data_IF_086411987344
#
_entry.id   IF_086411987344
#
_cell.length_a   1.000
_cell.length_b   1.000
_cell.length_c   1.000
_cell.angle_alpha   90.00
_cell.angle_beta   90.00
_cell.angle_gamma   90.00
#
_symmetry.space_group_name_H-M   'P 1'
#
loop_
_entity.id
_entity.type
_entity.pdbx_description
1 polymer ?
#
# COMPACT_ATOMS: atom_id res chain seq x y z
N UNK A 1 -43.32 57.82 22.23
CA UNK A 1 -43.44 56.75 21.37
C UNK A 1 -42.61 56.32 20.13
N UNK A 2 -41.48 55.71 20.81
CA UNK A 2 -40.62 55.33 20.17
C UNK A 2 -40.76 54.27 18.83
N UNK A 3 -40.37 55.16 17.66
CA UNK A 3 -40.51 55.00 16.21
C UNK A 3 -39.64 53.48 15.91
N UNK A 4 -39.52 52.43 15.60
CA UNK A 4 -38.54 51.27 15.78
C UNK A 4 -38.35 51.57 13.73
N UNK A 5 -37.18 51.91 13.47
CA UNK A 5 -36.77 51.67 12.33
C UNK A 5 -36.70 49.91 11.13
N UNK A 6 -37.40 49.86 10.57
CA UNK A 6 -37.16 48.61 9.89
C UNK A 6 -35.90 48.82 8.88
N UNK A 7 -34.84 48.09 9.42
CA UNK A 7 -34.11 47.84 8.95
C UNK A 7 -34.04 47.02 7.86
N UNK A 8 -34.13 47.36 6.61
CA UNK A 8 -34.13 46.65 5.52
C UNK A 8 -33.51 45.41 4.90
N UNK A 9 -34.57 44.07 4.65
CA UNK A 9 -33.37 43.01 4.72
C UNK A 9 -33.00 43.05 3.32
N UNK A 10 -32.24 44.27 2.56
CA UNK A 10 -31.24 44.50 1.42
C UNK A 10 -29.76 44.51 2.25
N UNK A 11 -29.58 45.11 3.91
CA UNK A 11 -28.35 45.74 4.08
C UNK A 11 -27.88 44.08 4.92
N UNK A 12 -28.72 43.45 5.33
CA UNK A 12 -27.56 41.93 5.85
C UNK A 12 -27.38 41.01 4.73
N UNK A 13 -27.84 41.05 3.63
CA UNK A 13 -27.36 40.38 2.48
C UNK A 13 -25.83 40.98 1.93
N UNK A 14 -26.05 42.29 1.98
CA UNK A 14 -24.87 42.88 1.19
C UNK A 14 -23.45 42.89 2.50
N UNK A 15 -23.97 42.47 3.84
CA UNK A 15 -23.45 42.49 4.62
C UNK A 15 -22.69 40.72 4.48
N UNK A 16 -23.81 40.01 4.76
CA UNK A 16 -22.94 39.09 4.32
C UNK A 16 -21.93 38.43 3.00
N UNK A 17 -22.39 38.85 1.93
CA UNK A 17 -21.75 38.82 0.93
C UNK A 17 -20.21 39.54 1.17
N UNK A 18 -20.07 40.76 1.76
CA UNK A 18 -18.82 41.16 2.26
C UNK A 18 -17.67 40.19 3.25
N UNK A 19 -18.81 39.65 3.91
CA UNK A 19 -18.01 38.92 5.45
C UNK A 19 -17.50 37.66 4.05
N UNK A 20 -18.41 36.80 3.07
CA UNK A 20 -17.74 35.95 2.39
C UNK A 20 -16.70 36.40 0.99
N UNK A 21 -16.73 37.32 1.31
CA UNK A 21 -15.54 38.06 0.15
C UNK A 21 -14.28 38.03 0.72
N UNK A 22 -14.38 38.54 1.97
CA UNK A 22 -13.38 38.69 2.88
C UNK A 22 -12.74 36.96 3.46
N UNK A 23 -13.73 36.25 3.38
CA UNK A 23 -13.14 35.38 3.85
C UNK A 23 -12.22 34.51 2.61
N UNK A 24 -13.09 34.78 1.64
CA UNK A 24 -12.63 34.04 -0.10
C UNK A 24 -11.08 34.70 -0.05
N UNK A 25 -10.57 35.67 0.35
CA UNK A 25 -9.69 36.89 -0.07
C UNK A 25 -8.37 36.20 0.96
N UNK A 26 -8.72 36.04 2.46
CA UNK A 26 -8.01 35.61 3.14
C UNK A 26 -7.81 33.61 3.21
N UNK A 27 -8.65 32.82 2.51
CA UNK A 27 -8.17 32.19 1.49
C UNK A 27 -7.08 31.66 0.81
N UNK A 28 -7.42 32.61 0.03
CA UNK A 28 -5.95 32.98 -1.20
C UNK A 28 -5.14 33.33 -0.45
N UNK A 29 -4.91 34.34 0.15
CA UNK A 29 -3.95 34.59 0.57
C UNK A 29 -3.25 33.43 1.68
N UNK A 30 -3.75 33.00 2.06
CA UNK A 30 -2.97 31.77 2.89
C UNK A 30 -2.47 30.63 2.15
N UNK A 31 -3.23 30.42 0.84
CA UNK A 31 -2.86 29.11 -0.08
C UNK A 31 -1.52 29.82 -0.71
N UNK A 32 -1.18 31.38 -0.95
CA UNK A 32 -0.36 31.91 -1.97
C UNK A 32 0.77 31.89 -0.62
N UNK A 33 0.86 32.23 0.48
CA UNK A 33 1.45 32.27 1.44
C UNK A 33 2.48 30.38 1.33
N UNK A 34 1.39 29.55 1.53
CA UNK A 34 1.88 28.27 1.49
C UNK A 34 2.71 27.83 0.04
N UNK A 35 2.71 28.09 -0.32
CA UNK A 35 3.06 28.06 -2.41
C UNK A 35 4.51 28.66 -1.92
N UNK A 36 4.71 29.78 -1.61
CA UNK A 36 5.48 30.65 -1.52
C UNK A 36 6.78 29.76 -0.32
N UNK A 37 6.51 29.60 0.81
CA UNK A 37 6.77 28.70 1.77
C UNK A 37 7.26 27.43 1.34
N UNK A 38 6.81 26.64 0.33
CA UNK A 38 7.39 25.49 -0.25
C UNK A 38 8.22 25.66 -1.08
N UNK A 39 8.06 26.76 -1.99
CA UNK A 39 8.91 26.91 -3.04
C UNK A 39 10.39 27.41 -2.36
N UNK A 40 10.51 28.55 -1.50
CA UNK A 40 11.27 28.38 -0.73
C UNK A 40 12.16 27.83 -0.19
N UNK A 41 11.40 26.68 0.36
CA UNK A 41 11.70 25.60 1.07
C UNK A 41 13.01 24.76 -0.10
N UNK A 42 11.94 24.49 -1.54
CA UNK A 42 12.42 24.08 -2.35
C UNK A 42 14.22 24.28 -2.97
N UNK A 43 13.65 26.07 -3.29
CA UNK A 43 14.84 26.40 -3.87
C UNK A 43 15.61 26.62 -3.10
N UNK A 44 16.15 26.99 -1.95
CA UNK A 44 17.04 27.33 -0.89
C UNK A 44 17.83 26.09 -1.16
N UNK A 45 17.62 24.77 -1.33
CA UNK A 45 18.49 23.63 -0.98
C UNK A 45 19.00 23.63 -2.36
N UNK A 46 19.31 24.44 -3.71
CA UNK A 46 19.98 23.94 -5.00
C UNK A 46 21.39 24.69 -4.80
N UNK A 47 21.70 24.96 -3.72
CA UNK A 47 22.86 26.23 -3.30
C UNK A 47 23.68 25.59 -2.75
N UNK A 48 23.01 24.74 -1.51
CA UNK A 48 23.78 23.93 -0.34
C UNK A 48 25.20 22.74 -1.09
N UNK A 49 26.47 23.06 -1.39
CA UNK A 49 27.34 21.78 -1.89
C UNK A 49 27.07 20.21 -1.04
N UNK A 50 26.52 19.04 -1.42
CA UNK A 50 26.14 18.48 -1.41
C UNK A 50 27.58 17.17 -1.01
N UNK A 51 27.99 17.33 0.25
CA UNK A 51 28.71 15.96 0.56
C UNK A 51 27.39 14.97 1.45
N UNK A 52 26.89 13.92 0.48
CA UNK A 52 26.33 13.19 1.24
C UNK A 52 26.39 12.57 2.68
N UNK A 53 25.96 12.65 3.76
CA UNK A 53 26.24 12.03 4.85
C UNK A 53 26.40 10.49 4.41
N UNK A 54 27.77 10.32 4.50
CA UNK A 54 27.91 8.62 4.17
C UNK A 54 27.54 7.66 5.86
N UNK A 55 26.97 6.67 5.10
CA UNK A 55 26.55 5.63 5.99
C UNK A 55 27.28 4.69 5.64
N UNK A 56 28.42 4.64 7.28
CA UNK A 56 29.40 3.60 7.31
C UNK A 56 28.86 2.26 7.73
N UNK A 57 28.95 1.19 7.16
CA UNK A 57 28.46 0.09 7.88
C UNK A 57 29.49 -0.84 8.28
N UNK A 58 30.04 -0.50 9.77
CA UNK A 58 31.41 -1.57 10.31
C UNK A 58 30.65 -2.29 11.07
N UNK A 59 31.00 -3.86 10.60
CA UNK A 59 30.31 -5.14 11.04
C UNK A 59 31.03 -4.95 12.51
N UNK A 60 30.71 -6.22 13.23
CA UNK A 60 31.37 -6.75 14.78
C UNK A 60 32.70 -6.83 14.60
N UNK A 61 32.99 -5.72 15.73
CA UNK A 61 34.99 -6.19 15.86
C UNK A 61 35.56 -7.33 15.17
N UNK A 62 34.96 -8.79 16.10
CA UNK A 62 35.65 -10.17 15.85
C UNK A 62 35.61 -10.30 14.25
N UNK A 63 34.56 -9.74 13.74
CA UNK A 63 34.65 -9.87 11.98
C UNK A 63 35.85 -8.62 11.52
N UNK A 64 35.92 -8.01 11.60
CA UNK A 64 37.18 -6.52 11.53
C UNK A 64 38.38 -7.21 11.59
N UNK A 65 38.59 -7.70 12.69
CA UNK A 65 39.92 -8.17 12.12
C UNK A 65 40.22 -9.44 11.76
N UNK A 66 41.17 -9.35 10.26
CA UNK A 66 41.32 -10.53 9.60
C UNK A 66 43.02 -9.97 9.90
N UNK A 67 43.61 -11.29 10.15
CA UNK A 67 45.07 -11.52 9.76
C UNK A 67 45.71 -10.51 10.71
N UNK A 68 45.06 -10.28 11.98
CA UNK A 68 45.90 -9.34 13.17
C UNK A 68 45.39 -7.92 12.84
N UNK A 69 45.03 -7.23 11.45
CA UNK A 69 44.83 -5.35 11.55
C UNK A 69 43.39 -5.65 11.31
N UNK A 70 42.75 -4.21 11.98
CA UNK A 70 41.36 -3.77 11.32
C UNK A 70 41.13 -3.21 10.35
N UNK A 71 40.57 -3.62 9.64
CA UNK A 71 39.65 -3.07 8.43
C UNK A 71 38.98 -2.23 8.69
N UNK A 72 39.14 -1.15 7.43
CA UNK A 72 38.64 -0.15 7.55
C UNK A 72 37.35 -0.51 6.80
N UNK A 73 35.86 -0.09 7.77
CA UNK A 73 34.65 0.45 7.40
C UNK A 73 34.34 0.49 5.84
N UNK A 74 33.83 -0.41 5.58
CA UNK A 74 32.55 -0.20 4.03
C UNK A 74 31.66 0.85 3.96
N UNK A 75 32.30 1.61 3.05
CA UNK A 75 31.17 3.04 2.52
C UNK A 75 29.98 2.22 1.85
N UNK A 76 28.40 2.41 2.59
CA UNK A 76 27.44 1.98 1.56
C UNK A 76 26.96 2.51 0.77
N UNK A 77 26.96 1.19 -0.41
CA UNK A 77 26.55 1.59 -1.86
C UNK A 77 25.46 3.30 -1.57
N UNK A 78 26.03 3.65 -2.52
CA UNK A 78 24.87 4.88 -2.98
C UNK A 78 23.95 4.47 -3.79
N UNK A 79 22.94 5.23 -3.53
CA UNK A 79 21.03 4.28 -4.25
C UNK A 79 20.75 4.61 -5.64
N UNK A 80 21.72 5.36 -5.93
CA UNK A 80 21.37 5.97 -7.65
C UNK A 80 21.00 5.03 -8.72
N UNK A 81 21.67 3.71 -8.27
CA UNK A 81 21.76 2.98 -8.65
C UNK A 81 20.84 1.90 -8.74
N UNK A 82 19.87 1.73 -7.91
CA UNK A 82 18.88 0.65 -7.64
C UNK A 82 17.75 0.51 -8.66
N UNK A 83 17.56 -0.50 -9.75
CA UNK A 83 16.32 -0.54 -10.45
C UNK A 83 15.07 -1.28 -9.87
N UNK A 84 14.13 -0.78 -9.53
CA UNK A 84 13.02 -1.61 -8.93
C UNK A 84 12.75 -2.91 -9.43
N UNK A 85 13.31 -3.36 -10.82
CA UNK A 85 13.70 -4.56 -10.98
C UNK A 85 14.84 -5.50 -10.74
N UNK A 86 16.15 -4.86 -10.17
CA UNK A 86 17.36 -5.21 -10.36
C UNK A 86 17.98 -5.28 -9.09
N UNK A 87 18.22 -6.44 -8.60
CA UNK A 87 19.01 -6.41 -7.13
C UNK A 87 18.90 -7.89 -6.63
N UNK A 88 19.82 -7.95 -5.50
CA UNK A 88 19.54 -9.38 -5.00
C UNK A 88 18.04 -9.78 -3.96
N UNK A 89 17.68 -8.86 -3.98
CA UNK A 89 16.42 -9.02 -3.24
C UNK A 89 15.38 -9.03 -3.96
N UNK A 90 15.06 -8.45 -5.41
CA UNK A 90 14.51 -8.56 -6.32
C UNK A 90 14.77 -10.80 -7.14
N UNK A 91 16.21 -10.44 -7.27
CA UNK A 91 16.66 -11.88 -7.83
C UNK A 91 15.82 -13.09 -6.96
N UNK A 92 16.23 -13.02 -5.78
CA UNK A 92 15.76 -13.55 -4.55
C UNK A 92 13.84 -13.89 -4.74
N UNK A 93 13.26 -12.80 -4.22
CA UNK A 93 12.01 -13.01 -4.37
C UNK A 93 11.27 -13.88 -5.63
N UNK A 94 12.03 -13.45 -7.20
CA UNK A 94 11.63 -13.87 -8.07
C UNK A 94 12.02 -15.84 -7.82
N UNK A 95 13.65 -16.29 -7.59
CA UNK A 95 13.43 -17.44 -7.07
C UNK A 95 11.96 -18.03 -6.12
N UNK A 96 11.73 -17.72 -5.48
CA UNK A 96 11.04 -18.20 -4.24
C UNK A 96 9.76 -17.95 -4.67
N UNK A 97 9.27 -17.07 -5.49
CA UNK A 97 7.87 -17.16 -6.01
C UNK A 97 7.58 -18.15 -7.25
N UNK A 98 9.09 -18.36 -8.00
CA UNK A 98 9.19 -19.63 -8.60
C UNK A 98 9.25 -20.91 -8.10
N UNK A 99 9.38 -21.40 -7.15
CA UNK A 99 9.24 -22.75 -6.33
C UNK A 99 8.09 -22.36 -5.50
N UNK A 100 7.36 -21.27 -5.05
CA UNK A 100 6.02 -21.74 -4.29
C UNK A 100 4.90 -21.62 -4.86
N UNK A 101 4.73 -20.77 -6.19
CA UNK A 101 3.97 -20.54 -7.24
C UNK A 101 3.34 -18.89 -7.06
N UNK A 102 3.48 -17.92 -8.11
CA UNK A 102 3.08 -16.59 -7.45
C UNK A 102 1.52 -16.99 -7.09
N UNK A 103 1.34 -16.26 -5.30
CA UNK A 103 0.17 -16.06 -5.15
C UNK A 103 -0.36 -14.94 -6.10
N UNK A 104 -1.41 -14.82 -6.59
CA UNK A 104 -2.80 -13.79 -6.84
C UNK A 104 -2.08 -12.26 -5.63
N UNK A 105 -1.92 -10.97 -6.34
CA UNK A 105 -2.02 -10.26 -5.41
C UNK A 105 -3.37 -9.79 -4.94
N UNK A 106 -3.53 -10.27 -3.39
CA UNK A 106 -4.81 -9.86 -2.71
C UNK A 106 -4.39 -8.52 -2.37
N UNK A 107 -5.74 -7.61 -1.48
CA UNK A 107 -5.42 -6.58 -0.67
C UNK A 107 -6.62 -6.66 0.44
N UNK A 108 -6.00 -6.40 1.31
CA UNK A 108 -6.50 -6.13 2.85
C UNK A 108 -6.86 -4.38 3.27
N UNK A 109 -8.16 -4.54 3.36
CA UNK A 109 -8.74 -3.25 3.98
C UNK A 109 -9.76 -4.01 4.64
N UNK A 110 -9.33 -2.99 5.68
CA UNK A 110 -10.52 -3.61 7.47
C UNK A 110 -10.94 -4.52 7.62
N UNK A 111 -9.63 -5.59 7.83
CA UNK A 111 -9.28 -7.15 7.77
C UNK A 111 -10.20 -7.84 6.87
N UNK A 112 -10.21 -7.45 5.62
CA UNK A 112 -11.10 -8.01 4.58
C UNK A 112 -10.16 -8.62 3.24
N UNK A 113 -10.03 -9.75 3.19
CA UNK A 113 -9.43 -9.88 2.12
C UNK A 113 -9.77 -9.86 0.87
N UNK A 114 -9.67 -8.83 0.05
CA UNK A 114 -10.00 -9.02 -1.27
C UNK A 114 -8.69 -9.72 -2.64
N UNK A 115 -9.61 -9.44 -3.75
CA UNK A 115 -9.15 -9.86 -5.28
C UNK A 115 -9.28 -9.53 -6.36
N UNK A 116 -8.43 -9.10 -6.97
CA UNK A 116 -8.84 -8.49 -8.27
C UNK A 116 -9.48 -9.07 -9.27
N UNK A 117 -11.29 -8.57 -9.47
CA UNK A 117 -12.28 -9.28 -10.80
C UNK A 117 -11.79 -10.28 -11.43
N UNK A 118 -10.81 -9.24 -12.49
CA UNK A 118 -10.23 -9.80 -13.51
C UNK A 118 -9.36 -10.80 -13.13
N UNK A 119 -8.43 -11.09 -12.09
CA UNK A 119 -7.70 -12.29 -12.02
C UNK A 119 -8.70 -13.41 -11.26
N UNK A 120 -9.78 -13.51 -10.98
CA UNK A 120 -11.28 -13.96 -10.41
C UNK A 120 -11.67 -15.01 -11.64
N UNK A 121 -11.67 -13.89 -13.08
CA UNK A 121 -12.60 -14.19 -14.07
C UNK A 121 -11.75 -14.92 -15.39
N UNK A 122 -9.88 -14.68 -14.96
CA UNK A 122 -9.56 -15.60 -15.48
C UNK A 122 -9.02 -17.07 -15.11
N UNK A 123 -9.00 -17.23 -13.63
CA UNK A 123 -9.28 -18.25 -12.80
C UNK A 123 -10.55 -18.87 -13.22
N UNK A 124 -11.34 -18.72 -13.15
CA UNK A 124 -12.46 -19.79 -13.46
C UNK A 124 -12.90 -19.82 -15.18
N UNK A 125 -12.13 -19.43 -15.78
CA UNK A 125 -12.33 -19.01 -17.40
C UNK A 125 -13.81 -18.17 -17.82
N UNK A 126 -14.55 -16.82 -17.02
CA UNK A 126 -15.49 -15.94 -17.19
C UNK A 126 -14.95 -14.86 -17.64
N UNK A 127 -15.63 -14.22 -18.81
CA UNK A 127 -15.62 -13.03 -19.26
C UNK A 127 -15.88 -11.93 -17.76
N UNK A 128 -14.82 -10.74 -17.80
CA UNK A 128 -15.63 -9.80 -17.17
C UNK A 128 -15.64 -8.70 -17.88
N UNK A 129 -17.00 -8.30 -17.94
CA UNK A 129 -17.37 -7.13 -18.62
C UNK A 129 -17.79 -5.88 -17.93
N UNK A 130 -17.57 -5.11 -18.03
CA UNK A 130 -17.30 -3.59 -17.35
C UNK A 130 -17.32 -2.27 -18.21
N UNK A 131 -18.58 -1.60 -18.13
CA UNK A 131 -18.99 -0.28 -18.81
C UNK A 131 -18.24 0.95 -18.55
N UNK A 132 -17.96 1.27 -16.89
CA UNK A 132 -17.18 2.57 -16.53
C UNK A 132 -16.79 2.26 -14.93
N UNK A 133 -15.90 2.54 -14.42
CA UNK A 133 -15.71 2.92 -12.88
C UNK A 133 -16.90 3.59 -11.96
N UNK A 134 -16.99 2.81 -11.39
CA UNK A 134 -18.27 3.14 -10.16
C UNK A 134 -19.21 2.39 -11.13
N UNK A 135 -19.52 1.85 -12.14
CA UNK A 135 -20.70 0.98 -12.67
C UNK A 135 -20.28 -0.46 -12.27
N UNK A 136 -21.89 -1.10 -12.32
CA UNK A 136 -21.82 -2.38 -11.83
C UNK A 136 -21.19 -3.58 -13.24
N UNK A 137 -20.41 -4.33 -12.55
CA UNK A 137 -19.45 -5.03 -13.29
C UNK A 137 -19.90 -6.72 -13.41
N UNK A 138 -20.20 -6.90 -14.57
CA UNK A 138 -20.61 -8.08 -14.82
C UNK A 138 -19.33 -9.48 -15.34
N UNK A 139 -19.51 -10.81 -14.57
CA UNK A 139 -18.85 -12.01 -14.73
C UNK A 139 -19.47 -13.11 -15.75
N UNK A 140 -19.24 -12.94 -16.67
CA UNK A 140 -20.15 -14.37 -17.54
C UNK A 140 -19.41 -15.50 -17.77
N UNK A 141 -19.71 -16.99 -16.81
CA UNK A 141 -19.02 -18.08 -17.17
C UNK A 141 -19.97 -18.71 -17.38
N UNK A 142 -19.72 -19.89 -17.71
CA UNK A 142 -20.05 -21.30 -18.42
C UNK A 142 -21.53 -21.31 -17.57
N UNK A 143 -21.09 -21.09 -16.15
CA UNK A 143 -21.83 -21.55 -15.26
C UNK A 143 -23.12 -20.58 -14.80
N UNK A 144 -23.07 -19.32 -15.28
CA UNK A 144 -24.04 -18.35 -15.51
C UNK A 144 -23.57 -17.10 -15.43
N UNK A 145 -24.37 -15.58 -14.86
CA UNK A 145 -23.93 -14.19 -14.62
C UNK A 145 -24.05 -14.35 -13.79
N UNK A 146 -23.26 -13.19 -13.43
CA UNK A 146 -22.88 -12.10 -11.99
C UNK A 146 -22.87 -11.06 -11.94
N UNK A 147 -23.59 -9.98 -12.14
CA UNK A 147 -23.58 -8.68 -11.39
C UNK A 147 -23.15 -8.20 -10.29
N UNK A 148 -21.82 -7.39 -10.61
CA UNK A 148 -21.49 -7.00 -9.09
C UNK A 148 -21.42 -5.37 -9.14
N UNK A 149 -22.21 -5.15 -8.39
CA UNK A 149 -22.10 -3.46 -7.99
C UNK A 149 -21.33 -3.05 -6.94
N UNK A 150 -20.19 -1.96 -7.08
CA UNK A 150 -19.09 -1.47 -6.19
C UNK A 150 -20.17 -1.33 -5.12
N UNK A 151 -19.42 -1.11 -3.39
CA UNK A 151 -20.10 -0.67 -2.85
C UNK A 151 -21.38 -1.40 -2.77
N UNK A 152 -22.09 -2.30 -2.75
CA UNK A 152 -23.06 -3.08 -2.57
C UNK A 152 -22.79 -4.21 -2.18
N UNK A 153 -22.81 -4.87 -1.19
CA UNK A 153 -23.21 -6.33 -0.44
C UNK A 153 -23.79 -7.30 -1.35
N UNK A 154 -24.89 -6.67 -1.99
CA UNK A 154 -26.15 -7.50 -2.87
C UNK A 154 -25.84 -7.15 -4.22
N UNK A 155 -25.42 -8.80 -4.80
CA UNK A 155 -24.69 -9.35 -6.10
C UNK A 155 -26.01 -9.91 -6.48
N UNK A 156 -25.64 -10.19 -8.01
CA UNK A 156 -27.22 -10.91 -8.69
C UNK A 156 -26.59 -12.00 -9.44
N UNK A 157 -26.53 -13.20 -8.92
CA UNK A 157 -26.34 -14.63 -10.12
C UNK A 157 -27.62 -14.74 -10.51
N UNK A 158 -27.65 -14.94 -11.90
CA UNK A 158 -28.66 -15.46 -12.38
C UNK A 158 -29.76 -14.82 -12.76
N UNK A 159 -29.96 -13.26 -12.32
CA UNK A 159 -30.77 -11.82 -11.70
C UNK A 159 -31.12 -12.43 -10.35
N UNK A 160 -30.68 -13.34 -9.84
CA UNK A 160 -31.32 -13.68 -7.85
C UNK A 160 -30.29 -12.71 -7.42
N UNK A 161 -30.72 -12.24 -6.25
CA UNK A 161 -29.88 -11.03 -5.46
C UNK A 161 -29.18 -12.79 -4.65
N UNK A 162 -27.94 -11.94 -4.41
CA UNK A 162 -27.21 -12.67 -3.27
C UNK A 162 -26.56 -11.78 -2.45
N UNK A 163 -26.72 -12.27 -1.17
CA UNK A 163 -25.94 -11.13 -0.04
C UNK A 163 -24.26 -11.42 0.12
N UNK A 164 -23.67 -10.82 0.31
CA UNK A 164 -21.89 -10.85 0.25
C UNK A 164 -21.78 -10.45 1.27
N UNK A 165 -21.01 -11.46 2.40
CA UNK A 165 -20.62 -10.77 3.77
C UNK A 165 -19.93 -9.16 3.65
N UNK A 166 -19.37 -8.94 2.67
CA UNK A 166 -18.77 -7.57 2.78
C UNK A 166 -19.34 -6.75 1.23
N UNK A 167 -18.88 -5.76 1.05
CA UNK A 167 -19.36 -5.29 -0.72
C UNK A 167 -18.10 -5.44 -1.52
N UNK A 168 -18.17 -5.17 -2.80
CA UNK A 168 -16.94 -5.34 -3.88
C UNK A 168 -16.66 -3.84 -3.39
N UNK A 169 -15.54 -3.76 -3.65
CA UNK A 169 -14.51 -2.29 -3.56
C UNK A 169 -13.78 -1.90 -4.53
N UNK A 170 -13.92 -1.04 -5.43
CA UNK A 170 -13.26 -0.27 -6.15
C UNK A 170 -11.64 0.38 -5.98
N UNK A 171 -10.67 -0.36 -6.14
CA UNK A 171 -9.11 -0.23 -5.79
C UNK A 171 -8.43 0.21 -6.61
N UNK A 172 -7.39 1.55 -6.56
CA UNK A 172 -7.04 2.46 -8.06
C UNK A 172 -7.63 2.02 -9.51
N UNK A 173 -8.86 2.10 -9.71
CA UNK A 173 -9.65 2.20 -10.67
C UNK A 173 -9.81 0.41 -11.60
N UNK A 174 -9.75 -0.29 -10.08
CA UNK A 174 -9.93 -2.16 -10.55
C UNK A 174 -11.36 -2.41 -9.44
N UNK A 175 -11.80 -3.50 -10.19
CA UNK A 175 -12.82 -4.15 -9.43
C UNK A 175 -12.20 -5.25 -8.38
N UNK A 176 -12.29 -5.29 -6.99
CA UNK A 176 -11.79 -5.86 -6.25
C UNK A 176 -13.04 -6.61 -5.16
N UNK A 177 -13.12 -8.08 -5.50
CA UNK A 177 -14.01 -8.79 -4.77
C UNK A 177 -13.99 -9.30 -3.31
N UNK A 178 -14.52 -9.49 -2.40
CA UNK A 178 -14.42 -10.02 -1.18
C UNK A 178 -14.13 -11.89 -1.43
N UNK A 179 -12.76 -12.66 -0.80
CA UNK A 179 -12.93 -13.66 -1.05
C UNK A 179 -13.33 -14.69 -0.43
N UNK A 180 -13.87 -13.80 0.98
CA UNK A 180 -14.64 -14.56 2.02
C UNK A 180 -16.23 -14.24 1.26
N UNK A 181 -17.02 -15.44 0.61
CA UNK A 181 -18.17 -15.63 0.19
C UNK A 181 -18.27 -15.58 -1.58
N UNK A 182 -17.28 -15.67 -2.13
CA UNK A 182 -17.21 -16.02 -3.85
C UNK A 182 -17.66 -17.43 -3.81
N UNK A 183 -17.81 -18.71 -3.07
CA UNK A 183 -18.15 -19.80 -3.41
C UNK A 183 -19.69 -19.63 -3.24
N UNK A 184 -20.60 -18.61 -2.51
CA UNK A 184 -21.70 -18.46 -2.92
C UNK A 184 -22.19 -18.06 -4.06
N UNK A 185 -21.25 -17.15 -4.69
CA UNK A 185 -21.93 -16.78 -6.49
C UNK A 185 -21.16 -17.14 -7.55
N UNK A 186 -19.54 -18.21 -7.29
CA UNK A 186 -18.67 -18.59 -8.28
C UNK A 186 -18.52 -19.98 -7.98
N UNK A 187 -18.48 -20.74 -8.95
CA UNK A 187 -18.25 -21.51 -8.73
C UNK A 187 -16.49 -22.33 -8.40
N UNK A 188 -16.20 -21.61 -7.36
CA UNK A 188 -14.90 -21.72 -6.23
C UNK A 188 -15.45 -22.48 -4.79
N UNK A 189 -14.13 -23.22 -4.37
CA UNK A 189 -14.71 -23.37 -2.90
C UNK A 189 -12.99 -22.26 -2.34
N UNK A 190 -13.56 -21.39 -0.84
CA UNK A 190 -12.53 -20.83 -0.38
C UNK A 190 -12.22 -21.36 0.65
N UNK A 191 -10.58 -21.49 1.06
CA UNK A 191 -10.40 -22.08 2.67
C UNK A 191 -9.09 -20.87 2.81
N UNK A 192 -9.19 -20.82 4.34
CA UNK A 192 -8.08 -19.67 4.32
C UNK A 192 -7.37 -20.66 5.30
N UNK A 193 -5.44 -20.62 5.11
CA UNK A 193 -4.59 -20.99 5.49
C UNK A 193 -3.90 -19.63 6.73
N UNK A 194 -4.03 -20.18 7.87
CA UNK A 194 -3.14 -19.13 9.15
C UNK A 194 -1.56 -19.32 8.82
N UNK A 195 -1.17 -20.49 8.38
CA UNK A 195 0.27 -20.62 8.56
C UNK A 195 0.62 -20.49 7.28
N UNK A 196 0.12 -20.52 6.57
CA UNK A 196 0.77 -19.49 4.61
C UNK A 196 -0.02 -17.86 5.02
N UNK A 197 -1.02 -17.49 5.84
CA UNK A 197 -1.22 -16.25 5.94
C UNK A 197 -2.27 -16.08 4.52
N UNK A 198 -2.94 -17.02 3.91
CA UNK A 198 -3.22 -17.03 2.36
C UNK A 198 -4.81 -17.69 2.54
N UNK A 199 -5.43 -17.09 1.65
CA UNK A 199 -6.78 -17.73 1.04
C UNK A 199 -6.23 -18.55 -0.20
N UNK A 200 -7.01 -19.96 -0.31
CA UNK A 200 -7.56 -20.56 -1.36
C UNK A 200 -8.32 -20.75 -2.12
N UNK A 201 -8.23 -20.59 -3.97
CA UNK A 201 -9.57 -20.24 -3.92
C UNK A 201 -9.79 -21.89 -4.66
N UNK A 202 -10.05 -22.53 -5.05
CA UNK A 202 -10.08 -24.00 -6.06
C UNK A 202 -11.41 -24.05 -6.84
N UNK A 203 -11.52 -24.17 -7.89
CA UNK A 203 -12.12 -24.57 -9.30
C UNK A 203 -11.63 -25.68 -9.60
N UNK A 204 -12.52 -27.06 -10.00
CA UNK A 204 -12.24 -28.14 -10.65
C UNK A 204 -10.39 -28.51 -10.13
N UNK A 205 -9.96 -28.90 -11.04
CA UNK A 205 -8.31 -29.10 -10.65
C UNK A 205 -7.26 -27.52 -10.54
N UNK A 206 -8.05 -26.50 -10.69
CA UNK A 206 -7.21 -25.17 -10.94
C UNK A 206 -7.18 -24.65 -9.33
N UNK A 207 -6.18 -24.54 -8.68
CA UNK A 207 -5.93 -23.55 -7.51
C UNK A 207 -5.29 -22.15 -7.47
N UNK A 208 -6.17 -21.32 -6.82
CA UNK A 208 -5.39 -19.94 -6.78
C UNK A 208 -5.11 -19.42 -5.50
N UNK A 209 -4.07 -19.17 -4.54
CA UNK A 209 -3.44 -18.59 -3.65
C UNK A 209 -3.76 -16.85 -3.73
N UNK A 210 -4.06 -16.60 -3.15
CA UNK A 210 -4.41 -14.68 -2.66
C UNK A 210 -4.45 -14.91 -1.41
N UNK A 211 -3.34 -13.54 -1.19
CA UNK A 211 -2.77 -13.22 0.05
C UNK A 211 -2.15 -12.19 -0.62
N UNK A 212 -2.60 -10.73 0.67
CA UNK A 212 -2.37 -9.16 0.73
C UNK A 212 -0.71 -9.28 0.47
N UNK A 213 0.40 -8.81 0.00
CA UNK A 213 1.32 -8.95 -0.40
C UNK A 213 2.33 -8.18 1.39
N UNK A 214 1.63 -7.43 2.11
CA UNK A 214 2.06 -7.46 3.36
C UNK A 214 1.59 -8.49 4.51
N UNK A 215 1.11 -9.61 4.19
CA UNK A 215 1.08 -10.77 4.73
C UNK A 215 2.36 -11.80 4.29
N UNK A 216 2.62 -11.56 3.15
CA UNK A 216 3.69 -11.99 2.48
C UNK A 216 5.16 -11.81 2.96
N UNK A 217 5.58 -10.69 3.22
CA UNK A 217 6.79 -10.08 3.54
C UNK A 217 6.63 -9.49 5.20
N UNK A 218 8.11 -9.73 5.68
CA UNK A 218 8.17 -9.97 7.21
C UNK A 218 9.71 -9.42 6.59
N UNK A 219 9.88 -8.07 7.87
CA UNK A 219 11.51 -7.58 7.80
C UNK A 219 11.87 -7.44 9.33
N UNK A 220 12.82 -8.88 9.92
CA UNK A 220 13.14 -9.00 10.78
C UNK A 220 14.13 -8.49 11.34
N UNK A 221 14.56 -7.19 12.01
CA UNK A 221 15.55 -6.33 12.84
C UNK A 221 16.11 -6.88 13.96
N UNK A 222 17.28 -7.60 14.25
CA UNK A 222 18.20 -7.92 15.37
C UNK A 222 18.87 -7.02 15.30
N UNK A 223 18.53 -6.42 16.52
CA UNK A 223 19.12 -5.22 17.00
C UNK A 223 20.84 -5.79 17.50
N UNK A 224 20.52 -6.81 18.39
CA UNK A 224 21.93 -7.51 19.17
C UNK A 224 22.75 -7.95 17.63
N UNK A 225 22.58 -8.32 16.52
CA UNK A 225 23.13 -8.83 15.79
C UNK A 225 24.04 -8.30 14.59
N UNK A 226 22.80 -6.74 15.02
CA UNK A 226 22.91 -6.08 13.86
C UNK A 226 22.51 -6.03 12.20
N UNK A 227 21.30 -7.04 12.25
CA UNK A 227 21.16 -7.44 11.32
C UNK A 227 19.70 -7.10 10.82
N UNK A 228 19.59 -7.09 9.13
CA UNK A 228 17.71 -6.84 8.70
C UNK A 228 18.13 -8.46 8.23
N UNK A 229 17.24 -8.71 7.85
CA UNK A 229 16.19 -10.04 7.74
C UNK A 229 15.31 -9.53 6.77
N UNK A 230 15.01 -10.06 5.64
CA UNK A 230 13.37 -10.13 4.72
C UNK A 230 12.83 -11.38 4.16
N UNK A 231 11.86 -11.53 4.56
CA UNK A 231 11.34 -12.72 4.24
C UNK A 231 10.68 -12.60 3.24
N UNK A 232 10.25 -13.67 2.63
CA UNK A 232 8.39 -13.81 1.67
C UNK A 232 8.13 -15.42 1.77
N UNK A 233 6.84 -15.31 2.57
CA UNK A 233 6.32 -16.37 2.76
C UNK A 233 6.91 -17.13 3.78
N UNK A 234 7.59 -16.57 4.87
CA UNK A 234 8.13 -17.48 6.00
C UNK A 234 9.82 -18.00 5.03
N UNK A 235 10.42 -17.60 4.01
CA UNK A 235 11.29 -18.13 3.33
C UNK A 235 12.60 -16.51 3.06
N UNK A 236 12.92 -16.94 3.87
CA UNK A 236 14.44 -15.71 4.00
C UNK A 236 14.92 -15.33 2.78
N UNK A 237 14.49 -14.13 1.94
CA UNK A 237 15.19 -13.29 0.69
C UNK A 237 16.71 -13.05 0.81
N UNK A 238 16.71 -12.27 1.89
CA UNK A 238 17.97 -11.66 1.88
C UNK A 238 18.13 -11.57 3.93
N UNK A 239 19.94 -11.08 3.61
CA UNK A 239 20.18 -10.47 5.13
C UNK A 239 21.13 -9.61 4.93
N UNK A 240 21.10 -8.94 5.54
CA UNK A 240 22.20 -7.48 5.44
C UNK A 240 22.68 -7.16 6.86
N UNK A 241 23.46 -6.44 7.30
CA UNK A 241 24.06 -5.99 7.53
C UNK A 241 23.17 -4.56 8.34
N UNK A 242 22.93 -4.10 9.17
CA UNK A 242 22.06 -2.54 9.45
C UNK A 242 22.73 -1.89 10.84
N UNK A 243 22.74 -0.54 10.44
CA UNK A 243 22.93 0.37 11.53
C UNK A 243 21.64 0.24 12.48
N UNK A 244 21.94 0.59 14.11
CA UNK A 244 21.00 0.52 14.97
C UNK A 244 21.18 2.06 15.33
N UNK A 245 20.25 2.52 16.09
CA UNK A 245 20.24 4.15 16.97
C UNK A 245 21.40 4.20 17.39
N UNK A 246 21.93 5.20 18.00
CA UNK A 246 23.11 5.12 18.67
C UNK A 246 23.00 4.77 20.41
N UNK A 247 24.22 3.89 20.58
CA UNK A 247 24.04 3.38 22.14
C UNK A 247 22.94 2.02 22.43
N UNK A 248 22.21 1.63 20.79
CA UNK A 248 21.29 0.63 20.67
C UNK A 248 20.18 0.79 20.68
N UNK A 249 19.52 2.35 20.82
CA UNK A 249 18.49 2.96 21.46
C UNK A 249 17.17 2.90 20.58
N UNK A 250 17.45 2.18 19.50
CA UNK A 250 15.71 1.80 18.63
C UNK A 250 15.21 0.85 19.45
N UNK A 251 13.96 1.48 19.49
CA UNK A 251 12.63 0.88 20.12
C UNK A 251 12.42 -0.45 19.73
N UNK A 252 12.22 -1.02 20.47
CA UNK A 252 11.55 -2.71 20.26
C UNK A 252 10.06 -2.98 20.53
N UNK A 253 9.67 -3.33 19.19
CA UNK A 253 8.56 -3.88 19.31
C UNK A 253 7.82 -4.47 17.89
N UNK A 254 6.71 -4.81 17.26
CA UNK A 254 6.09 -5.00 16.02
C UNK A 254 5.57 -3.44 15.53
N UNK A 255 6.48 -3.19 13.97
CA UNK A 255 5.91 -2.14 13.67
C UNK A 255 5.84 -2.43 11.90
N UNK A 256 4.68 -1.62 11.44
CA UNK A 256 4.89 -1.32 10.42
C UNK A 256 5.21 -0.46 8.68
N UNK A 257 5.76 -0.79 7.89
CA UNK A 257 5.78 -0.13 6.91
C UNK A 257 4.61 1.33 6.92
N UNK A 258 4.42 2.19 6.85
CA UNK A 258 2.98 2.79 6.84
C UNK A 258 3.31 3.53 5.42
N UNK A 259 4.48 4.51 5.48
CA UNK A 259 5.12 5.23 4.42
C UNK A 259 6.14 4.93 3.88
N UNK A 260 6.39 5.05 2.54
CA UNK A 260 8.00 5.01 1.38
C UNK A 260 8.27 6.38 0.96
N UNK A 261 9.79 6.80 1.39
CA UNK A 261 9.61 8.38 1.14
C UNK A 261 11.11 7.63 0.12
N UNK A 262 11.27 8.50 -0.68
CA UNK A 262 13.12 8.39 -2.00
C UNK A 262 13.61 9.69 -1.28
N UNK A 263 14.23 10.02 -0.80
CA UNK A 263 15.04 11.33 -0.11
C UNK A 263 14.51 12.47 0.41
N UNK A 264 13.31 11.41 1.66
CA UNK A 264 12.79 12.01 2.77
C UNK A 264 13.86 13.36 3.25
N UNK A 265 13.99 14.47 3.56
CA UNK A 265 14.42 15.68 4.13
C UNK A 265 14.58 15.35 5.64
N UNK A 266 14.70 14.00 5.98
CA UNK A 266 15.06 13.67 7.62
C UNK A 266 16.03 14.51 8.09
N UNK A 267 16.10 15.34 9.29
CA UNK A 267 16.55 16.34 9.93
C UNK A 267 17.00 15.68 11.31
#
# INVERSE_FOLDING_TARGET
>A
MVAVQAGSARSWAIELLQVALAVAGLWVACSALDIALYQRLTDGHASASRTPLACVISPPLPQRVRSGRLEAPSVAPVASAVSHRSGELAAALARVQAEQGAAASGVRLEDVFYVDAATVASFIGAELVRQAPGAPARLIAPTGIVEFTPLSPIVRRNYQPVTLPQPPRELNGRLHLPVRGLDAVLPVSTAWSAAKSAWTLSSGDRRLEVAAPEDLFEIVIDRSDRTLEVSYSGRQLVRWACCTGEGNNSPIGDWRVRNKAVWPPWR
#
